data_IF_699588349033
#
_entry.id   IF_699588349033
#
_cell.length_a   1.000
_cell.length_b   1.000
_cell.length_c   1.000
_cell.angle_alpha   90.00
_cell.angle_beta   90.00
_cell.angle_gamma   90.00
#
_symmetry.space_group_name_H-M   'P 1'
#
loop_
_entity.id
_entity.type
_entity.pdbx_description
1 polymer ?
#
# COMPACT_ATOMS: atom_id res chain seq x y z
N UNK A 1 -4.16 8.06 21.96
CA UNK A 1 -4.78 7.74 21.07
C UNK A 1 -6.24 7.03 20.61
N UNK A 2 -6.88 7.61 20.55
CA UNK A 2 -8.27 7.01 20.47
C UNK A 2 -8.43 6.11 18.86
N UNK A 3 -8.83 4.58 18.85
CA UNK A 3 -8.25 3.85 17.19
C UNK A 3 -9.81 3.85 16.43
N UNK A 4 -10.97 4.46 17.52
CA UNK A 4 -11.73 4.28 16.25
C UNK A 4 -11.84 5.89 15.72
N UNK A 5 -11.69 6.81 15.73
CA UNK A 5 -11.34 8.13 15.50
C UNK A 5 -10.38 7.72 14.29
N UNK A 6 -9.25 7.20 14.94
CA UNK A 6 -7.87 6.87 13.96
C UNK A 6 -8.71 5.74 12.24
N UNK A 7 -9.63 4.84 12.82
CA UNK A 7 -9.78 3.83 11.83
C UNK A 7 -11.22 4.54 11.03
N UNK A 8 -11.72 5.88 11.07
CA UNK A 8 -12.66 6.18 10.91
C UNK A 8 -12.32 7.62 9.42
N UNK A 9 -13.36 7.29 8.45
CA UNK A 9 -13.36 8.48 7.22
C UNK A 9 -13.22 10.14 8.10
N UNK A 10 -12.59 10.51 8.39
CA UNK A 10 -12.30 11.63 9.05
C UNK A 10 -12.12 13.00 8.25
N UNK A 11 -11.35 13.00 6.81
CA UNK A 11 -11.44 13.85 6.06
C UNK A 11 -12.89 14.21 5.31
N UNK A 12 -14.30 15.36 4.93
CA UNK A 12 -14.91 15.12 3.86
C UNK A 12 -14.47 14.98 2.26
N UNK A 13 -15.20 14.31 1.67
CA UNK A 13 -14.57 13.84 0.31
C UNK A 13 -14.38 15.23 -0.65
N UNK A 14 -15.38 16.58 -0.43
CA UNK A 14 -15.14 17.69 -0.74
C UNK A 14 -13.55 18.18 -0.83
N UNK A 15 -13.30 18.10 0.49
CA UNK A 15 -11.65 18.45 1.02
C UNK A 15 -11.12 17.96 0.01
N UNK A 16 -11.12 16.14 0.26
CA UNK A 16 -10.00 15.31 -0.36
C UNK A 16 -10.28 15.97 -2.06
N UNK A 17 -10.87 15.81 -2.76
CA UNK A 17 -11.42 16.35 -3.99
C UNK A 17 -10.51 17.94 -4.28
N UNK A 18 -10.73 18.46 -3.70
CA UNK A 18 -10.19 20.12 -3.75
C UNK A 18 -8.36 19.89 -3.35
N UNK A 19 -7.77 19.03 -2.46
CA UNK A 19 -6.47 18.47 -2.28
C UNK A 19 -5.77 17.73 -3.61
N UNK A 20 -6.57 17.28 -4.00
CA UNK A 20 -5.98 16.03 -5.15
C UNK A 20 -6.65 16.32 -6.85
N UNK A 21 -7.18 16.66 -6.96
CA UNK A 21 -8.21 17.05 -8.06
C UNK A 21 -7.83 18.51 -8.46
N UNK A 22 -8.85 19.84 -7.72
CA UNK A 22 -8.88 21.29 -7.66
C UNK A 22 -8.01 21.79 -8.05
N UNK A 23 -6.54 21.80 -6.95
CA UNK A 23 -5.21 22.16 -6.47
C UNK A 23 -4.28 21.50 -7.62
N UNK A 24 -3.24 22.22 -8.61
CA UNK A 24 -2.21 21.74 -9.03
C UNK A 24 -1.22 21.17 -7.95
N UNK A 25 -0.75 20.27 -7.87
CA UNK A 25 0.62 19.46 -7.14
C UNK A 25 1.58 20.64 -6.94
N UNK A 26 2.27 21.32 -7.98
CA UNK A 26 2.83 22.50 -8.31
C UNK A 26 2.10 23.66 -7.04
N UNK A 27 0.78 23.76 -6.49
CA UNK A 27 0.61 24.47 -5.14
C UNK A 27 0.53 23.75 -4.13
N UNK A 28 1.36 22.83 -3.52
CA UNK A 28 1.69 22.28 -2.56
C UNK A 28 1.23 22.91 -1.32
N UNK A 29 1.98 24.51 -0.79
CA UNK A 29 1.34 25.47 -0.24
C UNK A 29 -0.26 25.74 0.29
N UNK A 30 -0.37 26.03 -0.96
CA UNK A 30 -2.17 26.05 -0.92
C UNK A 30 -3.33 25.04 -0.24
N UNK A 31 -2.54 23.66 -0.93
CA UNK A 31 -3.04 22.65 -0.11
C UNK A 31 -2.46 22.33 1.50
N UNK A 32 -1.61 22.73 1.53
CA UNK A 32 -1.33 22.27 3.23
C UNK A 32 -2.31 23.26 3.64
N UNK A 33 -1.93 24.77 3.47
CA UNK A 33 -2.91 25.49 4.33
C UNK A 33 -4.27 24.93 4.10
N UNK A 34 -4.75 25.16 3.18
CA UNK A 34 -6.20 24.30 3.41
C UNK A 34 -6.72 22.91 3.78
N UNK A 35 -5.25 22.38 4.11
CA UNK A 35 -5.54 20.78 5.20
C UNK A 35 -5.75 21.52 6.56
N UNK A 36 -4.88 22.74 6.86
CA UNK A 36 -4.52 23.05 8.45
C UNK A 36 -5.64 24.14 8.73
N UNK A 37 -6.07 24.40 7.60
CA UNK A 37 -7.39 25.54 8.24
C UNK A 37 -8.25 24.58 8.69
N UNK A 38 -8.86 23.69 7.94
CA UNK A 38 -9.70 22.26 8.52
C UNK A 38 -9.15 21.79 9.67
N UNK A 39 -8.01 21.35 10.49
CA UNK A 39 -7.52 20.71 10.70
C UNK A 39 -8.13 21.45 12.03
N UNK A 40 -7.62 22.63 12.59
CA UNK A 40 -8.02 24.07 13.44
C UNK A 40 -9.31 24.31 13.25
N UNK A 41 -10.44 24.06 12.58
CA UNK A 41 -11.49 23.73 12.50
C UNK A 41 -12.70 22.95 13.19
N UNK A 42 -12.08 21.79 13.20
CA UNK A 42 -12.18 20.09 14.01
C UNK A 42 -11.30 20.20 15.16
N UNK A 43 -10.94 20.98 15.48
CA UNK A 43 -9.60 20.76 16.89
C UNK A 43 -10.65 20.90 18.36
N UNK A 44 -9.90 19.76 19.06
CA UNK A 44 -11.15 20.00 19.77
C UNK A 44 -11.64 18.92 20.08
N UNK A 45 -12.61 18.33 18.86
CA UNK A 45 -13.46 17.28 18.93
C UNK A 45 -13.32 16.26 18.43
N UNK A 46 -11.28 15.78 18.37
CA UNK A 46 -10.52 14.57 18.23
C UNK A 46 -9.84 14.62 18.96
N UNK A 47 -9.23 13.10 19.21
CA UNK A 47 -7.86 13.07 19.86
C UNK A 47 -6.68 13.38 19.31
N UNK A 48 -6.07 13.99 20.06
CA UNK A 48 -4.86 14.88 19.53
C UNK A 48 -3.79 14.29 18.47
N UNK A 49 -3.60 12.79 18.59
CA UNK A 49 -2.72 12.03 18.51
C UNK A 49 -3.52 11.77 17.43
N UNK A 50 -4.88 11.41 16.97
CA UNK A 50 -5.87 10.94 15.97
C UNK A 50 -5.36 12.26 14.66
N UNK A 51 -5.46 13.27 15.02
CA UNK A 51 -5.29 14.92 14.66
C UNK A 51 -4.13 14.96 13.90
N UNK A 52 -3.03 15.20 14.70
CA UNK A 52 -1.83 15.06 14.21
C UNK A 52 -1.34 13.67 13.14
N UNK A 53 -1.51 12.36 13.61
CA UNK A 53 -1.18 11.64 12.53
C UNK A 53 -2.21 11.71 11.46
N UNK A 54 -3.49 11.89 11.09
CA UNK A 54 -4.03 12.82 9.99
C UNK A 54 -3.64 13.37 9.18
N UNK A 55 -3.35 14.90 9.88
CA UNK A 55 -3.09 16.25 9.12
C UNK A 55 -1.63 15.46 8.65
N UNK A 56 -0.25 15.06 9.23
CA UNK A 56 0.88 14.64 8.70
C UNK A 56 1.11 13.72 7.60
N UNK A 57 0.21 12.56 7.60
CA UNK A 57 0.00 11.33 6.45
C UNK A 57 -0.84 12.41 5.24
N UNK A 58 -1.69 13.07 5.17
CA UNK A 58 -1.95 14.15 4.37
C UNK A 58 -0.66 15.13 3.67
N UNK A 59 -0.22 15.39 4.73
CA UNK A 59 0.74 16.33 4.14
C UNK A 59 2.14 16.10 3.71
N UNK A 60 2.21 14.43 4.18
CA UNK A 60 3.58 13.68 3.42
C UNK A 60 2.80 13.48 1.80
N UNK A 61 1.67 13.25 1.79
CA UNK A 61 1.15 12.80 0.63
C UNK A 61 1.40 14.14 -0.02
N UNK A 62 0.95 15.23 0.41
CA UNK A 62 0.82 16.88 -0.40
C UNK A 62 2.26 16.71 -0.88
N UNK A 63 3.72 16.58 -0.10
CA UNK A 63 4.55 17.02 -0.73
C UNK A 63 5.07 15.75 -0.93
N UNK A 64 4.78 14.54 -1.62
CA UNK A 64 5.21 13.10 -1.77
C UNK A 64 5.30 13.83 -3.65
N UNK A 65 3.26 13.91 -3.57
CA UNK A 65 2.87 14.34 -5.10
C UNK A 65 3.88 15.54 -5.82
N UNK A 66 3.88 16.52 -4.96
CA UNK A 66 5.12 17.68 -5.75
C UNK A 66 7.18 17.28 -5.33
N UNK A 67 6.90 15.83 -5.75
CA UNK A 67 8.45 15.28 -5.92
C UNK A 67 9.18 16.07 -4.41
N UNK A 68 8.85 16.69 -3.54
CA UNK A 68 9.04 17.23 -2.32
C UNK A 68 9.65 16.03 -1.35
N UNK A 69 10.60 15.33 -1.78
CA UNK A 69 10.42 14.26 -0.89
C UNK A 69 11.09 14.21 0.41
N UNK A 70 12.14 15.15 0.76
CA UNK A 70 12.58 15.36 2.27
C UNK A 70 11.60 16.09 2.94
N UNK A 71 10.46 17.24 2.48
CA UNK A 71 9.61 17.11 3.57
C UNK A 71 8.47 15.71 4.05
N UNK A 72 8.32 15.11 2.50
CA UNK A 72 7.51 14.13 2.72
C UNK A 72 7.74 13.14 3.95
N UNK A 73 9.40 12.43 3.84
CA UNK A 73 9.48 11.49 4.20
C UNK A 73 10.04 11.90 5.80
N UNK A 74 9.97 13.36 6.56
CA UNK A 74 9.92 14.00 8.04
C UNK A 74 8.28 13.76 8.23
N UNK A 75 7.75 14.13 7.44
CA UNK A 75 6.07 14.02 7.81
C UNK A 75 5.39 12.55 8.48
N UNK A 76 5.88 11.38 7.37
CA UNK A 76 5.82 10.18 7.24
C UNK A 76 6.61 9.37 8.71
N UNK A 77 7.70 10.28 8.98
CA UNK A 77 8.23 9.80 10.23
C UNK A 77 7.45 9.68 11.26
N UNK A 78 6.83 11.02 11.24
CA UNK A 78 6.06 11.49 12.85
C UNK A 78 5.01 10.57 12.75
N UNK A 79 4.48 10.10 11.17
CA UNK A 79 3.13 9.69 11.29
C UNK A 79 3.29 8.24 12.05
N UNK A 80 4.36 7.61 11.96
CA UNK A 80 4.71 6.40 12.58
C UNK A 80 5.11 6.20 13.84
N UNK A 81 6.16 7.48 14.13
CA UNK A 81 6.32 7.47 15.40
C UNK A 81 5.20 7.94 16.59
N UNK A 82 4.18 7.93 16.00
CA UNK A 82 2.73 8.03 17.17
C UNK A 82 2.17 7.40 17.26
N UNK A 83 2.26 6.13 16.32
CA UNK A 83 1.44 4.93 16.15
C UNK A 83 1.80 3.87 16.20
N UNK A 84 1.63 2.77 16.46
CA UNK A 84 1.88 1.23 16.84
C UNK A 84 1.39 0.88 15.57
N UNK A 85 1.95 -0.57 14.76
CA UNK A 85 1.98 -1.32 13.97
C UNK A 85 0.63 -1.67 13.79
N UNK A 86 -0.13 -2.30 15.27
CA UNK A 86 -1.59 -2.76 15.26
C UNK A 86 -2.71 -1.88 15.55
N UNK A 87 -2.69 -0.60 15.62
CA UNK A 87 -3.52 0.77 15.54
C UNK A 87 -4.07 1.37 14.49
N UNK A 88 -3.48 1.06 13.07
CA UNK A 88 -3.74 1.54 11.91
C UNK A 88 -2.94 0.41 11.20
N UNK A 89 -2.64 -1.03 10.89
CA UNK A 89 -1.91 -1.89 9.96
C UNK A 89 -1.63 -1.21 8.37
N UNK A 90 -2.65 -0.68 7.91
CA UNK A 90 -2.72 -0.38 6.24
C UNK A 90 -2.05 1.42 6.32
N UNK A 91 -2.34 1.93 7.71
CA UNK A 91 -2.05 3.53 7.36
C UNK A 91 -0.06 3.31 8.12
N UNK A 92 0.22 2.51 9.06
CA UNK A 92 1.69 2.31 9.55
C UNK A 92 1.94 2.30 8.03
N UNK A 93 2.15 0.89 7.37
CA UNK A 93 2.95 0.42 6.47
C UNK A 93 3.33 1.01 5.11
N UNK A 94 1.32 1.33 5.12
CA UNK A 94 1.86 2.92 4.10
C UNK A 94 3.28 3.64 3.87
N UNK A 95 2.84 4.36 5.16
CA UNK A 95 4.07 5.01 4.96
C UNK A 95 5.22 4.90 5.74
N UNK A 96 5.79 3.25 6.00
CA UNK A 96 6.99 2.69 6.17
C UNK A 96 7.43 2.34 5.08
N UNK A 97 6.50 1.81 3.52
CA UNK A 97 6.67 1.59 2.73
C UNK A 97 7.22 2.85 1.75
N UNK A 98 6.40 4.35 1.64
CA UNK A 98 6.95 5.42 1.48
C UNK A 98 8.54 6.25 2.18
N UNK A 99 8.62 6.19 3.26
CA UNK A 99 9.70 6.11 4.03
C UNK A 99 10.86 5.48 2.74
N UNK A 100 10.90 4.18 2.77
CA UNK A 100 11.42 2.93 1.97
C UNK A 100 12.21 3.89 0.61
N UNK A 101 10.98 3.96 0.03
CA UNK A 101 11.16 4.50 -1.00
C UNK A 101 11.72 5.78 -1.41
N UNK A 102 11.25 6.89 -0.55
CA UNK A 102 11.30 8.77 -0.55
C UNK A 102 13.35 8.80 -0.38
N UNK A 103 13.28 7.67 1.14
CA UNK A 103 14.77 7.81 1.12
C UNK A 103 15.57 6.89 0.08
N UNK A 104 15.29 5.61 -0.65
CA UNK A 104 15.85 5.24 -1.83
C UNK A 104 15.90 6.46 -2.98
N UNK A 105 15.02 7.60 -3.14
CA UNK A 105 14.86 8.80 -3.71
C UNK A 105 15.82 10.00 -3.55
N UNK A 106 16.23 9.68 -2.25
CA UNK A 106 17.06 10.59 -1.77
C UNK A 106 18.78 10.12 -1.38
N UNK A 107 18.83 8.55 -2.00
CA UNK A 107 19.81 7.91 -1.79
C UNK A 107 20.44 7.79 -0.11
N UNK A 108 19.64 8.11 0.67
CA UNK A 108 19.36 7.38 1.77
C UNK A 108 19.52 6.13 2.41
N UNK A 109 20.24 5.09 2.07
CA UNK A 109 20.15 4.32 1.90
C UNK A 109 20.25 3.30 3.14
N UNK A 110 21.55 3.81 4.02
CA UNK A 110 21.11 3.34 5.41
C UNK A 110 19.70 3.40 6.47
N UNK A 111 19.12 5.02 5.88
CA UNK A 111 17.66 4.58 6.74
C UNK A 111 16.65 4.20 5.84
N UNK A 112 16.52 3.96 4.50
CA UNK A 112 15.89 2.98 3.65
C UNK A 112 15.57 1.53 4.44
N UNK A 113 16.90 0.97 4.83
CA UNK A 113 17.14 -0.26 5.18
C UNK A 113 16.48 -0.28 6.67
N UNK A 114 16.72 0.62 7.31
CA UNK A 114 15.68 1.06 9.08
C UNK A 114 14.69 0.66 8.52
N UNK A 115 13.92 1.14 7.87
CA UNK A 115 12.64 1.20 7.51
C UNK A 115 12.09 -0.25 7.14
N UNK A 116 12.83 -0.77 6.05
CA UNK A 116 12.38 -2.67 5.94
C UNK A 116 12.91 -3.17 7.07
N UNK A 117 13.61 -3.22 7.93
CA UNK A 117 13.87 -3.99 9.17
C UNK A 117 12.79 -3.78 9.83
N UNK A 118 12.17 -2.20 10.33
CA UNK A 118 10.89 -2.32 10.80
C UNK A 118 9.64 -3.13 10.01
N UNK A 119 9.68 -2.97 8.83
CA UNK A 119 8.76 -3.26 8.42
C UNK A 119 9.01 -4.84 7.98
N UNK A 120 9.85 -5.52 8.39
CA UNK A 120 9.86 -7.05 8.34
C UNK A 120 9.85 -7.84 9.14
N UNK A 121 9.89 -6.68 10.43
CA UNK A 121 10.14 -7.32 12.27
C UNK A 121 8.34 -7.46 12.25
N UNK A 122 7.58 -7.00 11.72
CA UNK A 122 6.46 -6.74 11.83
C UNK A 122 5.27 -7.75 11.06
N UNK A 123 5.91 -8.17 9.48
CA UNK A 123 5.29 -9.29 8.97
C UNK A 123 4.25 -10.05 9.05
N UNK A 124 3.61 -10.37 10.41
CA UNK A 124 2.51 -10.55 11.20
C UNK A 124 1.61 -10.29 11.05
N UNK A 125 1.41 -8.72 11.05
CA UNK A 125 0.10 -8.33 11.46
C UNK A 125 0.31 -7.67 9.80
N UNK A 126 0.29 -7.93 8.81
CA UNK A 126 0.34 -7.84 7.42
C UNK A 126 -0.49 -9.04 6.60
N UNK A 127 -1.59 -8.50 5.56
CA UNK A 127 -1.49 -10.20 5.17
C UNK A 127 -0.66 -10.41 4.20
N UNK A 128 -0.17 -11.27 3.41
CA UNK A 128 0.69 -12.00 2.50
C UNK A 128 0.90 -11.05 0.86
N UNK A 129 0.19 -10.22 0.23
CA UNK A 129 0.19 -9.60 -0.02
C UNK A 129 0.74 -8.00 -0.20
N UNK A 130 0.61 -7.44 1.80
CA UNK A 130 1.42 -6.70 1.81
C UNK A 130 2.88 -6.46 1.97
N UNK A 131 3.41 -7.81 2.52
CA UNK A 131 4.60 -8.43 2.89
C UNK A 131 5.07 -8.32 1.07
N UNK A 132 4.61 -8.58 0.52
CA UNK A 132 5.02 -9.01 -0.81
C UNK A 132 5.53 -7.44 -1.35
N UNK A 133 4.52 -6.32 -0.83
CA UNK A 133 5.08 -4.75 -1.63
C UNK A 133 6.07 -4.53 -0.73
N UNK A 134 6.48 -4.79 0.50
CA UNK A 134 7.78 -4.60 1.64
C UNK A 134 9.28 -5.09 0.82
N UNK A 135 8.72 -6.50 0.49
CA UNK A 135 10.01 -7.00 -0.20
C UNK A 135 9.87 -6.66 -1.67
N UNK A 136 9.42 -5.66 -2.56
CA UNK A 136 9.53 -5.61 -3.68
C UNK A 136 10.37 -4.17 -3.28
N UNK A 137 10.33 -3.53 -2.50
CA UNK A 137 10.71 -2.14 -2.12
C UNK A 137 12.04 -2.33 -1.30
N UNK A 138 12.02 -3.92 -1.01
CA UNK A 138 13.65 -3.85 -0.46
C UNK A 138 14.50 -4.44 -1.66
N UNK A 139 14.05 -5.62 -2.44
CA UNK A 139 14.54 -5.97 -3.82
C UNK A 139 15.18 -4.60 -4.55
N UNK A 140 14.52 -3.50 -4.66
CA UNK A 140 14.93 -2.40 -5.45
C UNK A 140 15.70 -1.51 -4.23
N UNK A 141 15.87 -1.36 -3.08
CA UNK A 141 16.96 -0.77 -1.91
C UNK A 141 17.95 -1.24 -2.66
N UNK A 142 18.04 -2.86 -2.07
CA UNK A 142 19.77 -3.48 -2.41
C UNK A 142 19.94 -3.39 -4.02
N UNK A 143 18.73 -3.27 -5.02
CA UNK A 143 19.81 -2.78 -6.08
C UNK A 143 20.32 -2.03 -6.26
N UNK A 144 19.36 -0.73 -5.81
CA UNK A 144 20.04 1.06 -5.84
C UNK A 144 21.38 1.01 -5.11
N UNK A 145 21.60 0.29 -4.28
CA UNK A 145 22.49 0.59 -3.15
C UNK A 145 23.70 -0.45 -3.05
N UNK A 146 23.46 -1.34 -4.46
CA UNK A 146 24.55 -2.39 -4.77
C UNK A 146 24.82 -3.23 -3.35
N UNK A 147 24.28 -3.74 -3.27
CA UNK A 147 23.96 -4.78 -1.53
C UNK A 147 23.47 -6.04 -1.89
N UNK A 148 23.84 -7.17 -1.01
CA UNK A 148 23.49 -8.39 -1.55
C UNK A 148 22.31 -8.66 -0.59
N UNK A 149 21.42 -9.53 -1.23
CA UNK A 149 20.52 -10.15 -0.91
C UNK A 149 20.73 -10.64 0.68
N UNK A 150 20.13 -10.42 1.90
CA UNK A 150 19.78 -10.81 3.15
C UNK A 150 18.94 -12.32 3.07
N UNK A 151 20.11 -13.58 3.12
CA UNK A 151 19.42 -14.39 3.39
C UNK A 151 18.66 -15.04 4.21
N UNK A 152 18.64 -14.04 5.61
CA UNK A 152 17.16 -13.78 6.70
C UNK A 152 16.03 -13.73 6.03
N UNK A 153 15.79 -13.13 5.19
CA UNK A 153 14.50 -12.44 4.08
C UNK A 153 13.80 -13.83 3.10
N UNK A 154 14.53 -15.09 2.80
CA UNK A 154 13.84 -16.01 1.91
C UNK A 154 13.10 -16.52 2.78
N UNK A 155 12.82 -17.11 3.66
CA UNK A 155 11.97 -17.82 4.57
C UNK A 155 10.61 -17.05 4.11
N UNK A 156 10.34 -15.57 4.09
CA UNK A 156 9.50 -14.85 3.96
C UNK A 156 9.00 -14.66 2.27
N UNK A 157 9.85 -15.05 1.23
CA UNK A 157 9.86 -15.18 -0.08
C UNK A 157 9.03 -16.65 -0.56
N UNK A 158 9.35 -17.29 0.46
CA UNK A 158 8.73 -19.23 0.49
C UNK A 158 7.65 -18.45 1.03
N UNK A 159 7.00 -18.14 2.00
CA UNK A 159 6.33 -18.08 2.67
C UNK A 159 4.80 -17.25 1.42
N UNK A 160 5.57 -16.53 0.74
CA UNK A 160 4.67 -15.96 -0.11
C UNK A 160 4.33 -16.59 -1.30
N UNK A 161 5.03 -17.13 -2.03
CA UNK A 161 4.85 -18.24 -3.09
C UNK A 161 3.86 -19.26 -2.61
N UNK A 162 4.12 -20.00 -1.18
CA UNK A 162 3.31 -21.01 -0.95
C UNK A 162 1.45 -20.65 -0.53
N UNK A 163 1.94 -19.21 0.33
CA UNK A 163 0.20 -18.78 0.68
C UNK A 163 -0.32 -18.16 -0.79
N UNK A 164 0.18 -17.64 -1.40
CA UNK A 164 -0.65 -17.08 -2.91
C UNK A 164 -0.52 -17.78 -4.01
N UNK A 165 0.16 -19.12 -3.81
CA UNK A 165 0.29 -20.22 -4.68
C UNK A 165 0.74 -19.48 -6.33
N UNK A 166 2.23 -18.53 -5.79
CA UNK A 166 2.90 -18.57 -6.96
C UNK A 166 2.96 -20.02 -8.17
N UNK A 167 3.72 -19.03 -9.43
CA UNK A 167 4.20 -20.47 -9.87
C UNK A 167 5.78 -20.73 -9.93
N UNK A 168 5.81 -19.00 -8.92
CA UNK A 168 7.44 -19.05 -9.18
C UNK A 168 8.29 -20.06 -8.67
N UNK A 169 9.50 -20.69 -8.95
CA UNK A 169 10.12 -21.26 -7.92
C UNK A 169 11.86 -20.52 -7.14
N UNK A 170 11.96 -20.53 -6.13
CA UNK A 170 12.86 -19.74 -6.16
C UNK A 170 14.59 -19.82 -6.63
N UNK A 171 14.50 -19.01 -7.11
CA UNK A 171 16.47 -19.06 -7.67
C UNK A 171 17.03 -17.92 -7.51
N UNK A 172 16.64 -16.94 -8.12
CA UNK A 172 17.43 -15.32 -7.53
C UNK A 172 16.42 -14.65 -6.86
N UNK A 173 16.71 -14.02 -5.49
CA UNK A 173 15.60 -13.79 -4.71
C UNK A 173 15.26 -12.28 -5.32
N UNK A 174 16.08 -11.41 -5.91
CA UNK A 174 15.49 -10.45 -6.45
C UNK A 174 14.74 -10.31 -7.26
N UNK A 175 15.17 -11.34 -8.86
CA UNK A 175 14.28 -11.46 -9.89
C UNK A 175 12.74 -12.38 -9.25
N UNK A 176 13.14 -12.76 -8.56
CA UNK A 176 11.70 -14.03 -7.81
C UNK A 176 10.69 -12.90 -7.84
N UNK A 177 11.48 -12.22 -6.73
CA UNK A 177 10.48 -11.20 -5.72
C UNK A 177 9.92 -10.08 -7.44
N UNK A 178 10.65 -9.70 -8.17
CA UNK A 178 10.43 -8.88 -9.06
C UNK A 178 9.16 -9.60 -9.84
N UNK A 179 9.35 -10.82 -10.23
CA UNK A 179 8.35 -11.76 -10.95
C UNK A 179 7.02 -12.11 -10.27
N UNK A 180 7.21 -12.17 -9.05
CA UNK A 180 5.80 -12.11 -7.93
C UNK A 180 4.99 -10.78 -8.22
N UNK A 181 6.00 -9.69 -7.64
CA UNK A 181 4.64 -8.03 -7.97
C UNK A 181 4.31 -8.21 -9.29
N UNK A 182 5.51 -8.18 -10.43
CA UNK A 182 4.61 -7.67 -11.62
C UNK A 182 3.25 -8.89 -11.94
N UNK A 183 3.79 -10.27 -11.53
CA UNK A 183 2.41 -10.78 -11.93
C UNK A 183 1.10 -10.68 -11.01
N UNK A 184 1.27 -10.53 -9.39
CA UNK A 184 0.41 -9.73 -8.98
C UNK A 184 -0.33 -8.72 -9.29
N UNK A 185 0.58 -7.46 -9.61
CA UNK A 185 0.15 -6.36 -10.22
C UNK A 185 -1.05 -6.84 -11.54
N UNK A 186 -0.49 -7.04 -12.31
CA UNK A 186 -1.15 -7.68 -13.56
C UNK A 186 -2.64 -8.71 -13.44
N UNK A 187 -2.70 -9.31 -12.61
CA UNK A 187 -3.80 -10.24 -12.25
C UNK A 187 -4.64 -9.67 -11.25
N UNK A 188 -4.50 -8.72 -10.23
CA UNK A 188 -4.75 -8.32 -9.08
C UNK A 188 -5.44 -6.48 -10.05
N UNK A 189 -4.94 -6.32 -11.39
CA UNK A 189 -5.89 -5.38 -12.05
C UNK A 189 -6.69 -6.21 -12.80
N UNK A 190 -6.85 -6.83 -13.68
CA UNK A 190 -7.37 -7.76 -14.58
C UNK A 190 -8.76 -7.99 -13.30
N UNK A 191 -8.88 -8.35 -12.14
CA UNK A 191 -9.43 -8.53 -11.13
C UNK A 191 -10.48 -7.49 -11.19
N UNK A 192 -9.63 -6.31 -10.63
CA UNK A 192 -10.39 -5.14 -10.40
C UNK A 192 -11.45 -4.26 -11.73
N UNK A 193 -10.54 -4.79 -12.54
CA UNK A 193 -11.42 -3.85 -14.20
C UNK A 193 -12.65 -4.77 -13.97
N UNK A 194 -12.58 -6.21 -14.13
CA UNK A 194 -13.46 -7.11 -13.98
C UNK A 194 -14.98 -6.75 -13.02
N UNK A 195 -14.42 -6.62 -11.84
CA UNK A 195 -15.48 -6.02 -10.89
C UNK A 195 -16.24 -4.86 -10.93
N UNK A 196 -15.46 -3.81 -11.71
CA UNK A 196 -16.07 -2.44 -12.18
C UNK A 196 -16.72 -2.43 -13.14
N UNK A 197 -16.66 -3.39 -14.45
CA UNK A 197 -17.06 -3.80 -15.22
C UNK A 197 -18.50 -4.69 -15.19
N UNK A 198 -18.79 -5.56 -14.30
CA UNK A 198 -19.48 -6.02 -13.81
C UNK A 198 -20.51 -5.51 -12.91
N UNK A 199 -20.37 -4.29 -12.66
CA UNK A 199 -21.72 -3.58 -12.17
C UNK A 199 -22.75 -2.94 -12.94
N UNK A 200 -22.44 -3.32 -14.68
CA UNK A 200 -22.86 -2.44 -15.80
C UNK A 200 -23.35 -3.88 -16.76
N UNK A 201 -22.84 -4.80 -16.18
CA UNK A 201 -22.79 -6.27 -17.27
C UNK A 201 -23.84 -7.39 -16.69
N UNK A 202 -24.91 -8.01 -17.67
CA UNK A 202 -25.05 -9.33 -17.16
C UNK A 202 -24.61 -9.57 -16.89
N UNK A 203 -25.24 -10.85 -16.07
CA UNK A 203 -25.36 -11.88 -14.95
C UNK A 203 -24.48 -12.88 -15.67
N UNK A 204 -24.50 -13.62 -16.86
CA UNK A 204 -24.05 -14.54 -17.42
C UNK A 204 -22.92 -13.64 -18.27
N UNK A 205 -22.74 -12.76 -18.95
CA UNK A 205 -21.47 -11.85 -19.15
C UNK A 205 -20.46 -11.88 -18.26
N UNK A 206 -20.71 -11.70 -16.84
CA UNK A 206 -19.82 -11.59 -16.00
C UNK A 206 -19.21 -12.75 -15.53
N UNK A 207 -20.60 -13.93 -14.91
CA UNK A 207 -19.62 -15.14 -14.98
C UNK A 207 -18.66 -15.98 -15.90
N UNK A 208 -18.99 -15.61 -17.33
CA UNK A 208 -18.22 -16.08 -18.59
C UNK A 208 -16.79 -15.69 -18.25
N UNK A 209 -16.70 -13.83 -18.11
CA UNK A 209 -15.56 -13.32 -17.70
C UNK A 209 -14.66 -13.93 -16.50
N UNK A 210 -15.34 -13.94 -15.51
CA UNK A 210 -14.68 -15.17 -14.15
C UNK A 210 -14.02 -16.34 -14.62
N UNK A 211 -14.86 -16.93 -15.69
CA UNK A 211 -14.46 -18.48 -15.73
C UNK A 211 -12.99 -18.24 -16.98
N UNK A 212 -13.02 -17.32 -17.68
CA UNK A 212 -11.95 -17.21 -18.31
C UNK A 212 -10.38 -16.50 -17.91
N UNK A 213 -11.18 -15.59 -16.69
CA UNK A 213 -9.93 -15.20 -15.54
C UNK A 213 -9.46 -16.72 -14.76
N UNK A 214 -10.32 -17.59 -14.25
CA UNK A 214 -10.01 -18.67 -13.66
C UNK A 214 -8.72 -19.60 -14.73
N UNK A 215 -9.49 -19.85 -15.68
CA UNK A 215 -8.34 -20.96 -16.55
C UNK A 215 -6.98 -19.74 -17.24
N UNK A 216 -7.13 -18.68 -16.95
CA UNK A 216 -6.05 -18.04 -17.36
C UNK A 216 -5.27 -17.65 -16.31
N UNK A 217 -5.77 -16.90 -15.05
CA UNK A 217 -4.82 -16.79 -14.05
C UNK A 217 -4.00 -18.24 -13.15
N UNK A 218 -2.43 -17.34 -13.48
CA UNK A 218 -1.48 -18.39 -12.56
C UNK A 218 -1.37 -18.24 -10.95
N UNK A 219 -1.70 -17.52 -10.90
CA UNK A 219 -1.74 -17.01 -8.97
C UNK A 219 -2.89 -17.52 -8.27
N UNK A 220 -2.48 -18.62 -7.79
CA UNK A 220 -3.61 -19.82 -6.87
C UNK A 220 -4.67 -18.94 -6.42
N UNK A 221 -4.05 -17.77 -5.25
CA UNK A 221 -5.47 -17.23 -4.65
C UNK A 221 -6.22 -16.45 -4.94
N UNK A 222 -5.83 -16.26 -6.49
CA UNK A 222 -6.63 -15.29 -7.38
C UNK A 222 -7.90 -16.20 -7.85
N UNK A 223 -7.61 -17.23 -8.23
CA UNK A 223 -8.55 -17.98 -8.73
C UNK A 223 -9.31 -19.12 -8.06
N UNK A 224 -8.87 -19.04 -7.03
CA UNK A 224 -9.62 -19.46 -5.57
C UNK A 224 -10.78 -18.56 -5.35
N UNK A 225 -10.36 -17.24 -4.81
CA UNK A 225 -11.28 -16.35 -5.00
C UNK A 225 -12.14 -15.64 -6.22
N UNK A 226 -12.01 -16.14 -7.68
CA UNK A 226 -12.88 -16.34 -9.00
C UNK A 226 -13.83 -16.80 -8.69
N UNK A 227 -13.18 -18.16 -8.19
CA UNK A 227 -14.12 -19.48 -8.41
C UNK A 227 -15.20 -18.96 -7.32
N UNK A 228 -15.23 -18.58 -6.05
CA UNK A 228 -15.73 -18.22 -5.00
C UNK A 228 -16.71 -17.37 -5.22
N UNK A 229 -16.69 -16.18 -6.25
CA UNK A 229 -17.70 -15.56 -6.61
C UNK A 229 -18.18 -15.92 -7.95
N UNK A 230 -18.14 -16.39 -8.40
CA UNK A 230 -18.67 -17.51 -9.38
C UNK A 230 -19.87 -18.10 -8.86
N UNK A 231 -19.39 -18.84 -7.83
CA UNK A 231 -20.55 -19.65 -6.83
C UNK A 231 -21.68 -19.00 -6.42
N UNK A 232 -20.82 -18.16 -5.89
CA UNK A 232 -21.67 -17.42 -5.17
C UNK A 232 -22.67 -16.36 -5.92
N UNK A 233 -22.44 -16.17 -7.30
CA UNK A 233 -23.15 -15.59 -8.73
C UNK A 233 -24.09 -16.23 -8.80
N UNK A 234 -23.63 -17.93 -9.11
CA UNK A 234 -24.83 -18.68 -9.66
C UNK A 234 -25.94 -19.43 -7.91
N UNK A 235 -25.34 -18.99 -7.22
CA UNK A 235 -26.41 -19.18 -5.83
C UNK A 235 -27.22 -18.51 -5.62
N UNK A 236 -27.33 -17.03 -6.37
CA UNK A 236 -28.32 -16.16 -5.97
C UNK A 236 -29.52 -16.25 -7.21
#
# INVERSE_FOLDING_TARGET
MNREQLNSNFFPTELMLKLYRDIPDSEYESKIKLLNDFIDEVRGSYDEDVLKIKQHNQIAHIYWMSEQYPQATKHFEIVVEIMEPEDYPSLYFLAINLLIRGNRHLSNYEEAEKWVSIAFENTEIFNTANNLINLNDYADLITDSGQAFEKKYIRLIKLIIDELGFPEVLEDPVETIRSMNKTHKFWARRLGEMELGSVRSDLTVTIGEYEDYIKSCEIEWFRNYAKNAVEKMKNK
#
